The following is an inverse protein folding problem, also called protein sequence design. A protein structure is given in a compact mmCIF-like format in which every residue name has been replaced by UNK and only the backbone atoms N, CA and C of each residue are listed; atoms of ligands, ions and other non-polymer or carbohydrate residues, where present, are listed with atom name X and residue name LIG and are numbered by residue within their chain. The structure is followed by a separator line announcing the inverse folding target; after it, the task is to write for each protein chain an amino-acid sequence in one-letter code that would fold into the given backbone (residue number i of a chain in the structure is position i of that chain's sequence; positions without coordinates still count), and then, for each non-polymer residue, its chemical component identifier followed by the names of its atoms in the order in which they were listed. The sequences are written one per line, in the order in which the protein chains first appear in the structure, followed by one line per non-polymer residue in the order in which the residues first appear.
data_IF_476249614388
#
_entry.id   IF_476249614388
#
_cell.length_a   1.000
_cell.length_b   1.000
_cell.length_c   1.000
_cell.angle_alpha   90.00
_cell.angle_beta   90.00
_cell.angle_gamma   90.00
#
_symmetry.space_group_name_H-M   'P 1'
#
loop_
_entity.id
_entity.type
_entity.pdbx_description
1 polymer ?
#
# COMPACT_ATOMS: atom_id res chain seq x y z
N UNK A 1 0.15 27.58 -10.72
CA UNK A 1 0.56 26.01 -10.14
C UNK A 1 1.87 25.88 -9.79
N UNK A 2 2.85 26.08 -10.25
CA UNK A 2 4.58 26.08 -10.14
C UNK A 2 5.28 26.59 -8.91
N UNK A 3 4.90 27.78 -8.85
CA UNK A 3 5.32 28.80 -7.92
C UNK A 3 4.79 28.18 -6.36
N UNK A 4 3.67 27.48 -6.50
CA UNK A 4 2.85 26.85 -4.78
C UNK A 4 4.01 25.64 -4.69
N UNK A 5 4.30 25.07 -6.28
CA UNK A 5 4.77 23.57 -6.23
C UNK A 5 6.79 23.97 -5.28
N UNK A 6 6.85 24.51 -6.15
CA UNK A 6 7.93 25.59 -5.69
C UNK A 6 8.38 25.81 -4.18
N UNK A 7 7.52 26.29 -3.20
CA UNK A 7 7.53 27.06 -2.37
C UNK A 7 6.81 25.60 -1.02
N UNK A 8 6.84 24.50 -1.73
CA UNK A 8 6.57 23.44 -0.89
C UNK A 8 7.91 22.52 -0.49
N UNK A 9 8.32 22.21 0.81
CA UNK A 9 9.39 21.39 1.37
C UNK A 9 9.07 19.49 0.78
N UNK A 10 10.15 19.26 0.03
CA UNK A 10 10.30 18.10 -0.25
C UNK A 10 9.72 16.70 0.80
N UNK A 11 9.14 16.25 0.39
CA UNK A 11 8.10 15.28 1.51
C UNK A 11 7.65 13.75 0.68
N UNK A 12 6.66 13.40 0.72
CA UNK A 12 6.22 12.24 0.56
C UNK A 12 5.85 11.93 -1.08
N UNK A 13 5.04 12.87 -1.09
CA UNK A 13 5.15 13.08 -3.08
C UNK A 13 5.86 14.03 -3.57
N UNK A 14 6.90 14.69 -3.51
CA UNK A 14 7.47 16.07 -3.95
C UNK A 14 9.28 15.69 -3.66
N UNK A 15 9.85 15.89 -5.12
CA UNK A 15 11.64 15.63 -4.70
C UNK A 15 11.75 16.87 -5.73
N UNK A 16 12.94 17.23 -5.56
CA UNK A 16 13.42 18.03 -6.65
C UNK A 16 15.29 17.77 -6.65
N UNK A 17 15.34 17.87 -7.83
CA UNK A 17 16.66 17.45 -8.68
C UNK A 17 16.99 18.55 -8.93
N UNK A 18 18.69 19.01 -9.57
CA UNK A 18 18.95 19.82 -10.19
C UNK A 18 19.51 19.57 -11.55
N UNK A 19 19.64 18.00 -11.72
CA UNK A 19 19.57 17.77 -13.17
C UNK A 19 19.43 16.37 -13.23
N UNK A 20 19.74 15.37 -14.55
CA UNK A 20 20.01 14.24 -14.50
C UNK A 20 21.51 13.26 -14.55
N UNK A 21 22.13 14.04 -13.53
CA UNK A 21 23.82 13.49 -13.64
C UNK A 21 23.73 12.59 -12.74
N UNK A 22 22.99 12.27 -11.88
CA UNK A 22 22.94 10.90 -10.75
C UNK A 22 21.47 10.27 -11.07
N UNK A 23 22.05 9.40 -12.00
CA UNK A 23 20.10 8.75 -12.71
C UNK A 23 19.54 7.69 -11.18
N UNK A 24 20.40 6.75 -10.65
CA UNK A 24 20.46 5.94 -9.70
C UNK A 24 19.05 6.13 -8.30
N UNK A 25 19.68 7.64 -7.67
CA UNK A 25 18.51 8.22 -6.81
C UNK A 25 17.28 9.20 -7.44
N UNK A 26 17.39 8.89 -8.63
CA UNK A 26 15.95 10.05 -9.24
C UNK A 26 15.39 8.45 -9.51
N UNK A 27 15.69 7.51 -9.86
CA UNK A 27 15.17 6.19 -10.65
C UNK A 27 14.71 5.29 -9.06
N UNK A 28 15.05 5.40 -8.09
CA UNK A 28 14.74 5.12 -6.74
C UNK A 28 13.31 5.83 -6.28
N UNK A 29 13.46 7.08 -6.76
CA UNK A 29 12.44 7.84 -5.98
C UNK A 29 11.09 7.65 -7.18
N UNK A 30 11.26 7.54 -8.53
CA UNK A 30 10.15 7.56 -9.26
C UNK A 30 9.73 6.07 -8.95
N UNK A 31 10.43 4.74 -8.64
CA UNK A 31 10.12 3.87 -8.15
C UNK A 31 9.00 3.84 -6.70
N UNK A 32 9.79 4.74 -5.89
CA UNK A 32 9.45 4.89 -4.24
C UNK A 32 7.59 5.72 -4.55
N UNK A 33 7.51 6.65 -5.44
CA UNK A 33 6.67 7.45 -5.76
C UNK A 33 5.52 6.18 -6.24
N UNK A 34 5.84 5.42 -7.41
CA UNK A 34 4.78 4.70 -8.09
C UNK A 34 4.14 3.28 -6.85
N UNK A 35 5.07 2.75 -5.83
CA UNK A 35 4.63 2.45 -4.85
C UNK A 35 3.97 2.42 -3.73
N UNK A 36 3.93 3.81 -3.62
CA UNK A 36 3.23 4.62 -2.19
C UNK A 36 2.19 5.20 -2.02
N UNK A 37 2.51 6.54 -3.17
CA UNK A 37 1.57 7.72 -2.94
C UNK A 37 1.46 8.41 -3.97
N UNK A 38 2.29 8.25 -4.92
CA UNK A 38 2.50 8.60 -5.97
C UNK A 38 3.02 9.88 -5.71
N UNK A 39 3.57 11.14 -6.76
CA UNK A 39 4.56 12.23 -6.10
C UNK A 39 4.90 13.15 -7.52
N UNK A 40 5.71 13.93 -7.32
CA UNK A 40 6.05 14.92 -8.20
C UNK A 40 8.00 14.99 -8.11
N UNK A 41 8.48 14.81 -9.09
CA UNK A 41 9.92 15.01 -9.21
C UNK A 41 10.04 16.35 -9.91
N UNK A 42 10.76 16.79 -9.77
CA UNK A 42 11.25 18.37 -10.37
C UNK A 42 12.57 18.67 -10.80
N UNK A 43 13.23 18.43 -11.88
CA UNK A 43 14.64 18.52 -12.15
C UNK A 43 14.63 20.21 -12.84
N UNK A 44 15.78 20.72 -12.07
CA UNK A 44 15.85 22.27 -12.52
C UNK A 44 15.62 22.68 -11.27
N UNK A 45 16.32 22.32 -10.20
CA UNK A 45 16.28 22.90 -9.14
C UNK A 45 16.99 22.94 -7.90
N UNK A 46 17.72 23.47 -7.44
CA UNK A 46 19.14 23.32 -6.78
C UNK A 46 18.38 22.80 -5.29
N UNK A 47 20.12 22.07 -4.91
CA UNK A 47 19.59 22.00 -2.95
C UNK A 47 19.37 23.50 -2.46
N UNK A 48 19.36 24.38 -2.76
CA UNK A 48 19.02 25.80 -1.73
C UNK A 48 17.86 26.18 -2.38
N UNK A 49 16.90 25.56 -3.45
CA UNK A 49 15.71 25.00 -4.25
C UNK A 49 15.81 26.46 -5.09
N UNK A 50 16.60 26.87 -5.51
CA UNK A 50 16.81 28.11 -6.59
C UNK A 50 16.34 27.54 -7.84
N UNK A 51 15.74 27.81 -8.26
CA UNK A 51 15.70 27.86 -10.32
C UNK A 51 17.16 27.73 -10.82
N UNK A 52 17.25 26.71 -11.30
CA UNK A 52 18.24 26.16 -12.29
C UNK A 52 18.36 26.19 -13.68
N UNK A 53 17.21 25.66 -13.90
CA UNK A 53 16.50 25.21 -14.87
C UNK A 53 17.13 23.53 -15.25
N UNK A 54 17.44 23.17 -16.68
CA UNK A 54 17.19 22.03 -16.73
C UNK A 54 18.38 22.94 -18.73
N UNK A 55 19.61 22.37 -19.06
CA UNK A 55 20.18 22.90 -20.10
C UNK A 55 19.88 22.62 -21.18
N UNK A 56 19.47 21.37 -21.59
CA UNK A 56 18.37 20.80 -22.90
C UNK A 56 17.04 20.22 -22.76
N UNK A 57 16.22 21.03 -22.27
CA UNK A 57 15.22 20.19 -22.02
C UNK A 57 14.26 19.51 -23.11
N UNK A 58 14.79 19.17 -24.55
CA UNK A 58 14.21 18.00 -25.46
C UNK A 58 14.97 16.89 -25.28
N UNK A 59 16.33 17.11 -25.02
CA UNK A 59 16.91 15.97 -25.16
C UNK A 59 17.07 15.19 -23.65
N UNK A 60 17.04 16.32 -22.40
CA UNK A 60 16.85 15.60 -20.75
C UNK A 60 15.11 14.91 -20.55
N UNK A 61 14.18 15.56 -21.57
CA UNK A 61 13.17 14.75 -21.81
C UNK A 61 13.32 13.40 -22.33
N UNK A 62 13.50 13.17 -23.58
CA UNK A 62 14.18 11.97 -24.12
C UNK A 62 15.29 11.06 -23.06
N UNK A 63 16.03 11.25 -22.66
CA UNK A 63 16.68 11.08 -21.72
C UNK A 63 16.43 10.35 -20.48
N UNK A 64 15.51 11.24 -20.09
CA UNK A 64 14.66 10.91 -18.99
C UNK A 64 13.48 9.41 -19.30
N UNK A 65 12.92 9.81 -19.73
CA UNK A 65 11.93 8.81 -20.65
C UNK A 65 12.70 7.50 -21.20
N UNK A 66 13.64 7.35 -21.61
CA UNK A 66 14.78 6.43 -22.17
C UNK A 66 15.21 5.51 -20.70
N UNK A 67 15.59 6.20 -19.99
CA UNK A 67 16.01 5.29 -18.32
C UNK A 67 14.57 5.17 -17.77
N UNK A 68 14.17 5.94 -17.69
CA UNK A 68 12.40 4.98 -16.77
C UNK A 68 12.61 4.02 -17.53
N UNK A 69 11.90 3.75 -18.86
CA UNK A 69 11.98 2.18 -19.56
C UNK A 69 12.68 1.72 -19.73
N UNK A 70 14.15 1.53 -19.64
CA UNK A 70 14.98 0.60 -19.16
C UNK A 70 15.37 0.27 -18.22
N UNK A 71 15.02 1.28 -17.21
CA UNK A 71 15.89 0.96 -15.60
C UNK A 71 14.38 0.19 -14.80
N UNK A 72 13.15 0.60 -15.23
CA UNK A 72 12.39 -0.08 -14.63
C UNK A 72 11.33 -0.44 -15.27
N UNK A 73 10.76 -1.87 -13.67
CA UNK A 73 9.77 -2.97 -14.29
C UNK A 73 9.10 -2.93 -13.14
N UNK A 74 7.65 -3.76 -13.09
CA UNK A 74 7.10 -3.49 -14.55
C UNK A 74 7.33 -2.05 -15.25
N UNK A 75 6.77 -1.70 -16.26
CA UNK A 75 6.64 -0.62 -17.39
C UNK A 75 6.15 0.09 -16.07
N UNK A 76 6.88 1.54 -15.80
CA UNK A 76 6.48 2.59 -15.22
C UNK A 76 6.09 3.63 -16.94
N UNK A 77 5.07 4.73 -16.95
CA UNK A 77 4.78 5.61 -17.39
C UNK A 77 4.33 6.87 -16.97
N UNK A 78 4.93 7.39 -16.61
CA UNK A 78 4.80 9.23 -15.68
C UNK A 78 4.47 9.94 -16.53
N UNK A 79 3.41 10.94 -16.35
CA UNK A 79 3.40 12.40 -17.38
C UNK A 79 4.52 13.15 -16.76
N UNK A 80 5.06 13.58 -18.27
CA UNK A 80 6.49 14.29 -18.24
C UNK A 80 5.81 15.71 -18.86
N UNK A 81 6.01 16.73 -17.79
CA UNK A 81 6.31 18.10 -19.05
C UNK A 81 7.11 19.28 -18.86
N UNK A 82 7.78 19.69 -19.41
CA UNK A 82 8.66 21.39 -19.76
C UNK A 82 7.63 22.52 -19.22
N UNK A 83 8.17 23.03 -18.20
CA UNK A 83 7.16 24.02 -17.62
C UNK A 83 8.20 25.24 -17.23
N UNK A 84 8.21 26.41 -17.90
CA UNK A 84 9.19 27.35 -17.79
C UNK A 84 9.08 28.62 -16.91
N UNK A 85 9.94 28.73 -15.74
CA UNK A 85 9.61 29.51 -14.89
C UNK A 85 10.70 30.83 -14.68
N UNK A 86 10.72 32.03 -14.70
CA UNK A 86 11.22 33.47 -14.98
C UNK A 86 12.66 32.84 -16.25
N UNK A 87 12.37 32.64 -16.96
CA UNK A 87 13.06 31.97 -18.09
C UNK A 87 13.95 30.78 -18.12
N UNK A 88 13.78 29.72 -17.49
CA UNK A 88 14.30 28.88 -17.34
C UNK A 88 13.30 27.47 -17.25
N UNK A 89 13.88 26.41 -18.14
CA UNK A 89 12.99 25.25 -18.09
C UNK A 89 13.19 24.41 -17.48
N UNK A 90 11.97 23.49 -16.73
CA UNK A 90 11.85 22.51 -15.71
C UNK A 90 11.68 21.71 -16.22
N UNK A 91 11.77 20.45 -16.11
CA UNK A 91 11.00 19.05 -16.12
C UNK A 91 10.47 18.85 -15.04
N UNK A 92 9.02 18.44 -14.93
CA UNK A 92 8.25 18.03 -14.05
C UNK A 92 7.69 16.89 -14.61
N UNK A 93 7.89 15.89 -13.45
CA UNK A 93 7.49 13.84 -13.54
C UNK A 93 6.52 13.43 -12.45
N UNK A 94 4.88 13.59 -13.22
CA UNK A 94 4.18 13.29 -12.32
C UNK A 94 3.73 11.49 -12.48
N UNK A 95 4.09 10.76 -11.55
CA UNK A 95 4.10 9.57 -10.66
C UNK A 95 2.47 9.32 -10.35
N UNK A 96 1.47 8.50 -10.56
CA UNK A 96 0.26 8.39 -9.86
C UNK A 96 0.79 7.31 -9.52
N UNK A 97 0.11 6.52 -8.26
CA UNK A 97 -0.20 5.11 -7.12
C UNK A 97 -0.29 4.28 -8.26
N UNK A 98 0.76 3.41 -8.53
CA UNK A 98 0.29 2.36 -9.71
C UNK A 98 -0.38 0.88 -9.68
N UNK A 99 -1.53 0.43 -10.74
CA UNK A 99 -2.04 -0.69 -10.39
C UNK A 99 -1.23 -2.11 -10.57
N UNK A 100 0.10 -1.81 -11.23
CA UNK A 100 0.87 -2.70 -11.24
C UNK A 100 2.21 -2.94 -10.49
N UNK A 101 1.96 -2.58 -9.49
CA UNK A 101 3.30 -2.42 -8.08
C UNK A 101 3.26 -4.07 -7.72
N UNK A 102 3.94 -4.24 -6.97
CA UNK A 102 5.34 -3.53 -6.59
C UNK A 102 6.36 -3.02 -7.97
N UNK A 103 6.80 -1.51 -8.96
CA UNK A 103 7.95 -1.36 -9.37
C UNK A 103 8.84 -1.37 -8.51
N UNK A 104 10.08 -2.16 -9.49
CA UNK A 104 11.53 -2.27 -8.83
C UNK A 104 12.58 -1.49 -9.74
N UNK A 105 13.72 -1.42 -9.88
CA UNK A 105 14.95 -1.09 -10.15
C UNK A 105 15.44 -2.63 -11.06
N UNK A 106 15.41 -2.51 -12.27
CA UNK A 106 15.93 -3.60 -13.14
C UNK A 106 16.95 -4.40 -12.78
N UNK A 107 17.85 -3.32 -12.45
CA UNK A 107 19.45 -3.80 -11.85
C UNK A 107 19.66 -3.91 -10.93
N UNK A 108 18.45 -4.20 -9.77
CA UNK A 108 18.49 -4.80 -8.10
C UNK A 108 17.76 -5.93 -8.02
N UNK A 109 16.66 -6.07 -9.22
CA UNK A 109 15.60 -6.82 -9.50
C UNK A 109 14.55 -6.86 -8.45
N UNK A 110 13.23 -8.02 -8.53
CA UNK A 110 12.46 -7.50 -7.80
C UNK A 110 12.11 -7.80 -6.28
N UNK A 111 13.22 -8.15 -5.67
CA UNK A 111 13.46 -8.67 -4.15
C UNK A 111 14.21 -7.22 -3.52
N UNK A 112 15.08 -6.51 -3.88
CA UNK A 112 16.10 -5.57 -4.01
C UNK A 112 15.81 -4.14 -4.64
N UNK A 113 15.17 -4.42 -5.50
CA UNK A 113 14.96 -3.08 -6.09
C UNK A 113 13.69 -2.05 -5.91
N UNK A 114 12.86 -2.62 -4.91
CA UNK A 114 11.54 -2.26 -5.21
C UNK A 114 11.66 -1.15 -3.63
N UNK A 115 11.43 0.37 -4.15
CA UNK A 115 11.50 1.03 -3.07
C UNK A 115 10.07 1.91 -2.94
N UNK A 116 9.90 2.21 -1.35
CA UNK A 116 8.80 3.49 -0.91
C UNK A 116 9.44 4.43 -0.25
N UNK A 117 8.43 5.48 -0.38
CA UNK A 117 8.69 6.89 0.72
C UNK A 117 7.94 6.93 1.76
N UNK A 118 8.93 7.08 2.95
CA UNK A 118 8.96 7.30 3.80
C UNK A 118 9.54 8.67 4.52
N UNK A 119 8.56 9.75 4.36
CA UNK A 119 8.30 10.82 4.41
C UNK A 119 9.23 11.63 3.35
N UNK A 120 10.45 11.77 2.90
CA UNK A 120 11.40 13.11 2.24
C UNK A 120 12.37 11.61 1.72
N UNK A 121 12.20 10.81 2.48
CA UNK A 121 13.66 9.54 2.13
C UNK A 121 12.83 8.08 1.21
N UNK A 122 13.40 7.98 0.14
CA UNK A 122 13.14 6.70 0.04
C UNK A 122 13.97 5.31 0.20
N UNK A 123 13.22 4.08 1.35
CA UNK A 123 13.86 3.48 1.85
C UNK A 123 13.39 1.95 0.99
N UNK A 124 14.66 0.85 0.95
CA UNK A 124 14.19 -0.75 0.16
C UNK A 124 12.83 -0.81 0.74
N UNK A 125 12.32 -1.50 0.23
CA UNK A 125 10.95 -2.32 1.03
C UNK A 125 11.50 -4.04 1.06
N UNK A 126 10.99 -3.98 2.43
CA UNK A 126 11.24 -5.89 2.90
C UNK A 126 10.40 -6.33 1.93
N UNK A 127 10.88 -7.56 2.39
CA UNK A 127 9.71 -9.12 1.83
C UNK A 127 8.40 -9.10 2.05
N UNK A 128 7.98 -8.48 3.07
CA UNK A 128 6.40 -8.13 4.02
C UNK A 128 5.88 -7.36 3.38
N UNK A 129 6.56 -6.01 3.05
CA UNK A 129 5.73 -4.90 2.80
C UNK A 129 5.78 -5.11 1.11
N UNK A 130 6.50 -5.76 0.11
CA UNK A 130 6.60 -6.44 -0.97
C UNK A 130 5.80 -7.05 -1.71
N UNK A 131 5.32 -8.12 -0.68
CA UNK A 131 4.24 -9.04 -0.90
C UNK A 131 2.50 -8.22 -0.59
N UNK A 132 2.79 -7.37 0.68
CA UNK A 132 1.60 -6.53 0.81
C UNK A 132 1.35 -5.75 -0.57
N UNK A 133 2.57 -5.26 -0.96
CA UNK A 133 2.40 -4.26 -2.67
C UNK A 133 1.42 -4.83 -3.31
N UNK A 134 2.11 -6.37 -3.82
CA UNK A 134 1.44 -7.24 -5.16
C UNK A 134 0.11 -7.33 -4.32
N UNK A 135 -0.71 -7.81 -3.16
CA UNK A 135 -1.47 -7.74 -2.82
C UNK A 135 -2.54 -6.63 -3.13
N UNK A 136 -2.40 -5.55 -2.49
CA UNK A 136 -2.82 -3.97 -2.86
C UNK A 136 -3.05 -3.99 -4.53
N UNK A 137 -2.01 -4.22 -5.56
CA UNK A 137 -2.20 -4.16 -6.55
C UNK A 137 -3.22 -5.19 -7.16
N UNK A 138 -3.47 -5.66 -7.22
CA UNK A 138 -4.52 -7.16 -7.41
C UNK A 138 -5.94 -7.10 -7.07
N UNK A 139 -6.17 -5.87 -6.04
CA UNK A 139 -6.83 -5.92 -5.56
C UNK A 139 -8.01 -6.52 -4.73
N UNK A 140 -6.87 -7.06 -4.10
CA UNK A 140 -7.53 -8.54 -2.60
C UNK A 140 -7.29 -7.90 -1.57
N UNK A 141 -8.26 -7.76 -0.61
CA UNK A 141 -8.25 -7.20 0.82
C UNK A 141 -7.46 -8.25 1.16
N UNK A 142 -6.86 -8.01 2.72
CA UNK A 142 -6.56 -9.00 3.38
C UNK A 142 -7.62 -10.09 4.35
N UNK A 143 -8.84 -9.23 4.11
CA UNK A 143 -9.67 -10.28 4.82
C UNK A 143 -10.47 -11.17 3.43
N UNK A 144 -9.91 -11.03 2.20
CA UNK A 144 -10.44 -11.67 1.00
C UNK A 144 -9.64 -12.84 0.75
N UNK A 145 -8.64 -12.85 1.38
CA UNK A 145 -7.35 -13.78 1.22
C UNK A 145 -7.89 -15.27 1.41
N UNK A 146 -7.42 -16.19 0.69
CA UNK A 146 -8.14 -17.41 1.59
C UNK A 146 -7.13 -18.44 2.38
N UNK A 147 -7.33 -19.09 2.97
CA UNK A 147 -7.08 -20.29 4.28
C UNK A 147 -7.06 -21.55 3.14
N UNK A 148 -6.11 -22.10 2.82
CA UNK A 148 -6.08 -22.93 1.94
C UNK A 148 -6.20 -24.19 3.09
N UNK A 149 -5.70 -24.42 3.90
CA UNK A 149 -5.52 -25.41 5.02
C UNK A 149 -6.60 -25.68 5.70
N UNK A 150 -7.45 -25.02 5.62
CA UNK A 150 -9.08 -24.82 6.32
C UNK A 150 -10.20 -25.10 5.39
N UNK A 151 -11.11 -25.53 6.03
CA UNK A 151 -12.41 -25.51 5.08
C UNK A 151 -13.84 -25.20 5.77
N UNK A 152 -14.74 -25.60 5.21
CA UNK A 152 -16.13 -24.62 5.73
C UNK A 152 -16.36 -24.95 7.31
N UNK A 153 -16.13 -26.64 7.60
CA UNK A 153 -16.22 -27.08 8.87
C UNK A 153 -15.54 -26.28 9.74
N UNK A 154 -14.40 -25.76 8.96
CA UNK A 154 -13.54 -25.16 10.81
C UNK A 154 -14.17 -23.38 10.95
N UNK A 155 -15.63 -23.16 10.11
CA UNK A 155 -16.03 -21.75 10.50
C UNK A 155 -17.47 -22.43 11.70
N UNK A 156 -17.61 -21.44 12.70
CA UNK A 156 -18.69 -21.49 12.95
C UNK A 156 -20.02 -20.63 12.66
N UNK A 157 -20.95 -21.73 12.08
CA UNK A 157 -21.71 -21.09 10.96
C UNK A 157 -23.30 -20.77 11.79
N UNK A 158 -23.10 -21.48 12.64
CA UNK A 158 -24.05 -21.60 13.75
C UNK A 158 -24.14 -19.76 14.32
N UNK A 159 -23.22 -19.47 14.55
CA UNK A 159 -22.78 -17.91 15.03
C UNK A 159 -23.17 -16.96 13.44
N UNK A 160 -22.64 -17.09 12.53
CA UNK A 160 -23.16 -16.78 11.42
C UNK A 160 -24.34 -16.32 10.50
N UNK A 161 -25.19 -17.89 10.99
CA UNK A 161 -26.91 -17.65 10.69
C UNK A 161 -27.03 -16.85 11.44
N UNK A 162 -27.05 -16.38 13.05
CA UNK A 162 -27.62 -15.42 13.61
C UNK A 162 -27.24 -14.23 13.57
N UNK A 163 -26.02 -13.85 13.38
CA UNK A 163 -25.66 -12.36 12.99
C UNK A 163 -26.22 -12.07 11.57
N UNK A 164 -26.42 -13.32 10.37
CA UNK A 164 -26.95 -12.91 9.12
C UNK A 164 -28.55 -13.26 8.97
N UNK A 165 -29.11 -13.04 9.97
CA UNK A 165 -30.93 -13.43 10.51
C UNK A 165 -31.88 -13.01 8.87
N UNK A 166 -31.26 -11.97 8.19
CA UNK A 166 -31.90 -11.50 7.31
C UNK A 166 -31.26 -12.35 5.95
N UNK A 167 -30.48 -13.01 5.75
CA UNK A 167 -29.93 -13.82 4.63
C UNK A 167 -30.30 -15.40 4.83
N UNK A 168 -31.78 -15.67 4.64
CA UNK A 168 -31.87 -17.21 4.29
C UNK A 168 -31.96 -17.99 2.99
N UNK A 169 -31.50 -19.46 2.67
CA UNK A 169 -30.26 -19.68 3.82
C UNK A 169 -29.00 -18.95 3.57
N UNK A 170 -28.51 -19.05 4.68
CA UNK A 170 -26.80 -19.03 5.10
C UNK A 170 -26.13 -20.71 3.90
N UNK A 171 -26.89 -20.64 2.65
CA UNK A 171 -25.75 -21.73 2.17
C UNK A 171 -24.55 -21.12 1.83
N UNK A 172 -23.97 -22.47 0.59
CA UNK A 172 -22.89 -21.88 0.35
C UNK A 172 -22.77 -20.74 -1.03
N UNK A 173 -24.29 -20.48 -1.69
CA UNK A 173 -24.00 -19.53 -2.87
C UNK A 173 -23.91 -18.05 -1.59
N UNK A 174 -24.46 -17.89 -0.59
CA UNK A 174 -24.28 -16.80 0.19
C UNK A 174 -23.15 -16.89 1.10
N UNK A 175 -22.22 -17.87 1.28
CA UNK A 175 -21.00 -17.52 2.04
C UNK A 175 -19.81 -17.07 0.39
N UNK A 176 -19.92 -17.18 -0.39
CA UNK A 176 -19.54 -17.06 -1.91
C UNK A 176 -19.58 -15.40 -1.74
N UNK A 177 -21.35 -14.58 -1.96
CA UNK A 177 -21.34 -13.95 -2.03
C UNK A 177 -20.91 -12.88 -0.65
N UNK A 178 -20.79 -13.42 0.20
CA UNK A 178 -20.65 -12.52 1.50
C UNK A 178 -19.01 -12.97 1.49
N UNK A 179 -17.97 -13.21 0.52
CA UNK A 179 -16.76 -13.38 0.68
C UNK A 179 -16.38 -14.36 1.76
N UNK A 180 -17.17 -14.63 2.53
CA UNK A 180 -16.51 -15.75 3.57
C UNK A 180 -15.72 -16.81 3.09
N UNK A 181 -16.31 -17.31 1.82
CA UNK A 181 -15.45 -18.46 1.12
C UNK A 181 -15.25 -17.63 -0.05
N UNK A 182 -13.72 -18.28 -0.52
CA UNK A 182 -13.06 -17.66 -1.96
C UNK A 182 -12.49 -19.24 -2.76
N UNK A 183 -12.49 -19.12 -3.82
CA UNK A 183 -11.91 -20.39 -4.63
C UNK A 183 -10.50 -20.06 -4.82
N UNK A 184 -9.76 -21.07 -4.55
CA UNK A 184 -8.18 -21.45 -4.84
C UNK A 184 -7.78 -23.09 -5.21
N UNK A 185 -7.03 -23.15 -6.07
CA UNK A 185 -6.59 -24.46 -6.69
C UNK A 185 -7.70 -25.34 -6.68
N UNK A 186 -8.71 -25.00 -7.22
CA UNK A 186 -9.71 -26.15 -7.56
C UNK A 186 -11.14 -26.33 -6.24
N UNK A 187 -11.17 -25.93 -5.55
CA UNK A 187 -11.49 -25.67 -4.20
C UNK A 187 -11.98 -24.19 -3.50
N UNK A 188 -13.46 -24.41 -2.95
CA UNK A 188 -13.79 -23.19 -2.36
C UNK A 188 -13.34 -23.83 -0.84
N UNK A 189 -12.53 -22.63 -0.06
CA UNK A 189 -11.67 -22.59 1.00
C UNK A 189 -12.16 -20.88 1.99
N UNK A 190 -12.26 -21.05 3.44
CA UNK A 190 -12.73 -20.02 3.95
C UNK A 190 -11.50 -19.05 4.11
N UNK A 191 -12.23 -17.83 3.67
CA UNK A 191 -11.14 -16.40 3.68
C UNK A 191 -10.38 -16.21 5.29
N UNK A 192 -9.52 -15.06 5.03
CA UNK A 192 -9.26 -14.65 6.30
C UNK A 192 -10.38 -13.69 6.95
N UNK A 193 -11.24 -13.05 6.82
CA UNK A 193 -11.96 -12.58 7.17
C UNK A 193 -12.97 -13.67 7.64
N UNK A 194 -13.64 -14.67 7.09
CA UNK A 194 -14.06 -16.25 7.44
C UNK A 194 -13.95 -16.21 8.82
N UNK A 195 -12.55 -16.83 9.02
CA UNK A 195 -12.03 -17.24 9.54
C UNK A 195 -12.14 -15.93 11.41
N UNK A 196 -11.39 -14.90 10.96
CA UNK A 196 -11.48 -14.17 12.18
C UNK A 196 -12.89 -13.27 12.49
N UNK A 197 -13.95 -13.41 11.71
CA UNK A 197 -15.18 -13.73 12.16
C UNK A 197 -15.88 -14.65 12.61
N UNK A 198 -15.83 -15.61 12.06
CA UNK A 198 -16.13 -17.18 12.52
C UNK A 198 -15.70 -18.67 12.96
N UNK A 199 -14.43 -18.12 12.85
CA UNK A 199 -13.41 -19.47 12.89
C UNK A 199 -13.33 -19.96 14.32
N UNK A 200 -13.37 -21.28 14.70
CA UNK A 200 -13.67 -22.46 15.69
C UNK A 200 -12.31 -21.61 16.57
N UNK A 201 -11.59 -21.95 16.07
CA UNK A 201 -10.18 -21.91 17.04
C UNK A 201 -9.45 -20.68 16.47
N UNK A 202 -9.74 -19.41 16.01
CA UNK A 202 -9.82 -18.04 15.71
C UNK A 202 -8.12 -17.75 15.72
N UNK A 203 -7.82 -18.40 17.69
CA UNK A 203 -6.17 -17.59 17.68
C UNK A 203 -5.00 -18.40 17.51
N UNK A 204 -5.74 -19.59 17.02
CA UNK A 204 -4.47 -20.81 16.14
C UNK A 204 -3.93 -19.98 15.12
N UNK A 205 -4.59 -19.15 14.21
CA UNK A 205 -4.34 -18.76 13.16
C UNK A 205 -4.18 -17.01 12.93
N UNK A 206 -4.57 -16.22 14.03
CA UNK A 206 -4.63 -15.32 14.54
C UNK A 206 -4.44 -15.12 16.09
N UNK A 207 -3.04 -15.12 16.65
CA UNK A 207 -2.87 -15.08 17.94
C UNK A 207 -3.48 -13.70 18.54
N UNK A 208 -4.22 -12.50 18.06
CA UNK A 208 -3.92 -11.08 18.70
C UNK A 208 -5.61 -11.18 18.23
N UNK A 209 -6.20 -11.59 17.70
CA UNK A 209 -7.45 -11.32 17.07
C UNK A 209 -8.82 -11.80 18.86
N UNK A 210 -8.45 -11.02 19.66
CA UNK A 210 -8.98 -11.23 20.48
C UNK A 210 -9.41 -9.22 21.20
N UNK A 211 -10.27 -9.00 21.87
CA UNK A 211 -10.06 -7.48 22.60
C UNK A 211 -10.39 -7.60 23.77
N UNK A 212 -9.78 -6.58 24.27
CA UNK A 212 -9.15 -6.19 26.27
C UNK A 212 -9.76 -5.18 25.98
N UNK A 213 -10.52 -4.93 27.03
CA UNK A 213 -11.25 -3.83 27.48
C UNK A 213 -10.85 -3.41 28.99
N UNK A 214 -9.94 -2.42 29.24
CA UNK A 214 -9.83 -1.48 30.81
C UNK A 214 -10.34 -0.57 30.68
N UNK A 215 -10.88 -0.54 32.21
CA UNK A 215 -11.37 0.65 32.73
C UNK A 215 -10.48 1.34 33.53
N UNK A 216 -10.39 2.48 33.34
CA UNK A 216 -9.02 2.88 34.44
C UNK A 216 -10.17 4.62 35.25
N UNK A 217 -9.15 4.32 36.04
CA UNK A 217 -9.58 5.53 37.38
C UNK A 217 -8.31 7.10 36.54
N UNK A 218 -9.52 7.95 36.47
CA UNK A 218 -9.09 9.30 35.85
C UNK A 218 -8.38 9.15 34.29
N UNK A 219 -7.85 10.47 33.58
CA UNK A 219 -7.38 10.05 32.45
C UNK A 219 -6.28 9.50 31.81
N UNK A 220 -5.42 9.37 33.11
CA UNK A 220 -3.76 9.06 32.24
C UNK A 220 -3.84 7.88 32.09
N UNK A 221 -4.86 6.75 32.64
CA UNK A 221 -4.52 5.70 32.04
C UNK A 221 -3.56 4.78 33.12
N UNK A 222 -3.02 5.31 34.43
CA UNK A 222 -2.02 4.92 35.14
C UNK A 222 -2.72 3.95 35.96
N UNK A 223 -3.97 3.93 36.56
CA UNK A 223 -4.59 2.66 37.14
C UNK A 223 -5.92 1.91 36.38
N UNK A 224 -5.49 1.25 36.31
CA UNK A 224 -6.42 -0.12 35.58
C UNK A 224 -7.31 -0.60 36.69
N UNK A 225 -8.34 -0.69 36.98
CA UNK A 225 -9.21 -0.76 38.50
C UNK A 225 -10.05 -2.25 37.96
N UNK A 226 -10.29 -2.26 36.59
CA UNK A 226 -10.98 -3.27 35.89
C UNK A 226 -10.66 -4.03 34.80
N UNK A 227 -10.95 -4.67 34.45
CA UNK A 227 -10.81 -5.29 32.88
C UNK A 227 -11.46 -6.37 32.35
N UNK A 228 -11.62 -6.49 31.41
CA UNK A 228 -12.30 -7.88 30.80
C UNK A 228 -11.61 -7.89 29.28
N UNK A 229 -11.40 -9.66 29.05
CA UNK A 229 -10.56 -10.38 27.94
C UNK A 229 -11.90 -11.13 27.47
N UNK A 230 -12.30 -10.68 26.16
CA UNK A 230 -13.18 -10.90 25.16
C UNK A 230 -12.54 -12.09 24.21
N UNK A 231 -12.85 -13.39 23.95
CA UNK A 231 -12.24 -14.12 23.17
C UNK A 231 -13.87 -15.00 22.01
N UNK A 232 -14.56 -14.43 22.27
CA UNK A 232 -15.33 -14.83 21.29
C UNK A 232 -15.63 -14.52 20.23
N UNK A 233 -16.04 -15.13 19.18
CA UNK A 233 -16.09 -14.49 17.66
C UNK A 233 -16.22 -12.92 18.12
N UNK A 234 -15.37 -12.08 16.93
CA UNK A 234 -15.49 -10.55 17.12
C UNK A 234 -16.99 -10.11 17.09
N UNK A 235 -18.17 -10.82 16.04
CA UNK A 235 -19.59 -9.85 16.09
C UNK A 235 -19.50 -10.22 17.30
N UNK A 236 -19.41 -11.45 18.60
CA UNK A 236 -20.62 -11.40 19.51
C UNK A 236 -19.24 -10.94 20.68
N UNK A 237 -18.31 -10.57 20.21
CA UNK A 237 -17.52 -9.62 21.39
C UNK A 237 -17.65 -8.34 21.61
N UNK A 238 -18.46 -7.89 20.43
CA UNK A 238 -18.94 -6.33 21.03
C UNK A 238 -20.38 -6.10 21.08
N UNK A 239 -21.00 -7.22 21.36
CA UNK A 239 -22.41 -7.03 21.53
C UNK A 239 -22.41 -7.42 23.32
N UNK A 240 -21.04 -7.68 23.78
CA UNK A 240 -20.74 -8.24 25.32
C UNK A 240 -20.35 -6.82 25.80
#
# INVERSE_FOLDING_TARGET
MIDHLLSQPEGKTLEFKRDLSSPRPLLKTLVAFANTAGGRLVVGVDDQRQVVGVAQPLDDEERLCNLIADSIAPRLVPQIELITVQGKTLLVVEVYVSGSRPHWLKAEGPEHGVYVRLGSTSRQADPQLIEELRRSAQGVAFDEMPMPHLTVDDLDLATARQLFQGISPLDEQALRTLKLLTHTKGRWVPTQGAVLLFGKERRMHFSDAWVQCGRFAGTDKAVIFDHIDLDEPLPQAVDS
#
